data_IF_505052842077
#
_entry.id   IF_505052842077
#
_cell.length_a   1.000
_cell.length_b   1.000
_cell.length_c   1.000
_cell.angle_alpha   90.00
_cell.angle_beta   90.00
_cell.angle_gamma   90.00
#
_symmetry.space_group_name_H-M   'P 1'
#
loop_
_entity.id
_entity.type
_entity.pdbx_description
1 polymer ?
#
# COMPACT_ATOMS: atom_id res chain seq x y z
N UNK A 1 17.89 -15.71 -46.48
CA UNK A 1 17.39 -16.15 -45.47
C UNK A 1 17.73 -15.85 -43.94
N UNK A 2 16.70 -14.89 -43.28
CA UNK A 2 16.97 -14.63 -41.66
C UNK A 2 16.19 -15.53 -40.82
N UNK A 3 17.36 -16.22 -40.44
CA UNK A 3 16.84 -17.29 -39.23
C UNK A 3 15.69 -16.78 -38.17
N UNK A 4 14.80 -16.64 -38.04
CA UNK A 4 13.67 -16.16 -36.87
C UNK A 4 14.27 -17.02 -35.58
N UNK A 5 14.99 -16.39 -34.23
CA UNK A 5 15.24 -17.12 -33.49
C UNK A 5 14.42 -16.84 -32.38
N UNK A 6 14.22 -17.94 -31.57
CA UNK A 6 13.06 -17.71 -30.83
C UNK A 6 13.64 -17.24 -29.39
N UNK A 7 12.93 -15.82 -28.68
CA UNK A 7 13.34 -15.57 -27.30
C UNK A 7 13.60 -16.51 -26.42
N UNK A 8 14.75 -16.37 -25.62
CA UNK A 8 14.75 -17.36 -24.82
C UNK A 8 13.55 -17.49 -23.54
N UNK A 9 12.65 -18.58 -23.02
CA UNK A 9 11.69 -18.42 -22.16
C UNK A 9 12.46 -18.36 -21.08
N UNK A 10 11.72 -17.18 -20.63
CA UNK A 10 11.62 -16.60 -19.04
C UNK A 10 11.89 -17.46 -18.13
N UNK A 11 12.91 -17.84 -17.40
CA UNK A 11 13.16 -18.73 -16.27
C UNK A 11 12.39 -17.52 -15.22
N UNK A 12 11.58 -18.13 -14.31
CA UNK A 12 11.48 -17.41 -13.21
C UNK A 12 12.52 -17.63 -11.77
N UNK A 13 13.14 -16.05 -12.26
CA UNK A 13 14.35 -16.46 -10.99
C UNK A 13 13.35 -16.58 -9.88
N UNK A 14 14.06 -17.20 -9.04
CA UNK A 14 14.01 -17.24 -7.59
C UNK A 14 14.46 -15.88 -6.48
N UNK A 15 13.06 -15.92 -5.63
CA UNK A 15 13.51 -15.22 -4.30
C UNK A 15 14.83 -14.44 -4.17
N UNK A 16 15.88 -13.80 -4.20
CA UNK A 16 16.95 -13.98 -4.10
C UNK A 16 16.89 -14.32 -2.59
N UNK A 17 17.66 -14.97 -2.39
CA UNK A 17 18.29 -16.09 -1.08
C UNK A 17 18.29 -15.07 0.12
N UNK A 18 19.50 -13.60 -0.42
CA UNK A 18 19.20 -12.55 0.75
C UNK A 18 18.11 -12.17 1.70
N UNK A 19 16.88 -12.12 0.38
CA UNK A 19 15.78 -11.73 1.38
C UNK A 19 15.26 -12.43 2.26
N UNK A 20 15.18 -13.54 2.28
CA UNK A 20 14.66 -15.07 2.81
C UNK A 20 16.28 -15.40 4.02
N UNK A 21 17.53 -14.98 4.04
CA UNK A 21 18.12 -14.79 4.99
C UNK A 21 18.13 -13.53 5.55
N UNK A 22 17.73 -12.21 5.11
CA UNK A 22 17.64 -10.74 5.65
C UNK A 22 16.70 -10.85 7.17
N UNK A 23 15.58 -11.53 6.27
CA UNK A 23 14.08 -11.98 6.98
C UNK A 23 14.69 -13.08 8.46
N UNK A 24 15.24 -13.92 8.47
CA UNK A 24 15.78 -15.14 9.11
C UNK A 24 16.74 -14.33 10.73
N UNK A 25 17.08 -13.23 9.69
CA UNK A 25 18.38 -12.51 10.78
C UNK A 25 17.88 -11.78 11.46
N UNK A 26 16.94 -10.47 11.19
CA UNK A 26 16.20 -9.87 12.21
C UNK A 26 15.30 -10.68 13.30
N UNK A 27 14.77 -12.06 12.60
CA UNK A 27 13.83 -12.38 13.62
C UNK A 27 14.74 -13.12 15.12
N UNK A 28 15.75 -13.01 14.83
CA UNK A 28 16.97 -13.08 15.90
C UNK A 28 17.33 -12.38 17.05
N UNK A 29 16.69 -10.60 16.27
CA UNK A 29 16.57 -9.34 17.17
C UNK A 29 15.71 -9.21 18.24
N UNK A 30 14.28 -9.56 17.46
CA UNK A 30 13.44 -9.06 18.38
C UNK A 30 12.90 -9.82 19.48
N UNK A 31 13.46 -10.76 19.73
CA UNK A 31 12.93 -11.27 21.36
C UNK A 31 12.86 -10.81 22.46
N UNK A 32 12.72 -9.51 22.79
CA UNK A 32 12.68 -8.92 24.23
C UNK A 32 11.95 -7.48 23.58
N UNK A 33 10.51 -7.56 23.12
CA UNK A 33 9.44 -6.75 23.06
C UNK A 33 8.80 -7.18 24.65
N UNK A 34 8.55 -6.59 25.60
CA UNK A 34 7.86 -6.58 26.68
C UNK A 34 6.04 -5.85 26.52
N UNK A 35 5.08 -7.07 26.28
CA UNK A 35 3.95 -6.78 26.20
C UNK A 35 3.62 -5.77 27.29
N UNK A 36 3.00 -4.62 26.38
CA UNK A 36 2.63 -3.45 27.13
C UNK A 36 0.85 -4.00 27.27
N UNK A 37 0.36 -4.34 28.24
CA UNK A 37 -1.35 -4.24 28.65
C UNK A 37 -1.53 -2.96 28.29
N UNK A 38 -2.23 -2.39 27.41
CA UNK A 38 -3.03 -1.98 27.57
C UNK A 38 -4.38 -2.02 26.49
N UNK A 39 -5.54 -1.74 27.09
CA UNK A 39 -7.10 -2.37 26.48
C UNK A 39 -6.84 -2.58 25.05
N UNK A 40 -6.90 -3.74 24.46
CA UNK A 40 -6.67 -4.03 23.33
C UNK A 40 -7.47 -3.39 21.95
N UNK A 41 -6.32 -2.80 20.96
CA UNK A 41 -6.51 -2.56 19.91
C UNK A 41 -7.14 -4.33 19.27
N UNK A 42 -7.82 -4.34 18.30
CA UNK A 42 -8.28 -5.39 16.95
C UNK A 42 -7.04 -5.61 17.27
N UNK A 43 -7.21 -6.76 15.69
CA UNK A 43 -6.04 -7.09 14.82
C UNK A 43 -5.60 -5.76 14.00
N UNK A 44 -4.98 -6.18 13.47
CA UNK A 44 -4.28 -5.13 12.46
C UNK A 44 -4.09 -5.68 10.82
N UNK A 45 -4.21 -5.47 9.92
CA UNK A 45 -4.26 -6.07 8.62
C UNK A 45 -3.82 -4.89 7.52
N UNK A 46 -3.12 -5.81 6.15
CA UNK A 46 -2.72 -4.88 5.08
C UNK A 46 -3.43 -5.33 4.31
N UNK A 47 -4.70 -4.26 3.45
CA UNK A 47 -5.63 -4.90 2.14
C UNK A 47 -4.53 -4.51 0.72
N UNK A 48 -4.11 -5.28 0.87
CA UNK A 48 -3.33 -5.40 -0.78
C UNK A 48 -4.31 -4.92 -2.60
N UNK A 49 -4.61 -4.24 -2.80
CA UNK A 49 -4.65 -4.72 -4.38
C UNK A 49 -3.91 -4.54 -5.17
N UNK A 50 -3.63 -5.67 -6.43
CA UNK A 50 -2.71 -5.89 -6.71
C UNK A 50 -3.03 -5.64 -8.16
N UNK A 51 -3.32 -4.45 -9.19
CA UNK A 51 -3.49 -4.90 -10.90
C UNK A 51 -2.24 -5.64 -11.33
N UNK A 52 -3.05 -6.65 -11.92
CA UNK A 52 -1.66 -7.25 -12.51
C UNK A 52 -1.51 -7.40 -13.97
N UNK A 53 -0.43 -6.90 -14.39
CA UNK A 53 0.37 -6.86 -15.73
C UNK A 53 1.42 -6.58 -15.75
N UNK A 54 1.81 -6.52 -16.76
CA UNK A 54 3.87 -6.81 -17.47
C UNK A 54 4.67 -6.27 -16.23
N UNK A 55 4.33 -5.04 -15.62
CA UNK A 55 4.97 -4.04 -14.92
C UNK A 55 4.83 -4.85 -13.24
N UNK A 56 3.83 -5.30 -13.05
CA UNK A 56 3.74 -5.34 -12.02
C UNK A 56 4.23 -5.79 -11.09
N UNK A 57 5.49 -7.05 -11.32
CA UNK A 57 6.20 -7.71 -10.19
C UNK A 57 7.04 -7.22 -10.03
N UNK A 58 7.76 -6.05 -10.56
CA UNK A 58 8.49 -5.54 -9.76
C UNK A 58 7.97 -4.67 -8.78
N UNK A 59 7.21 -3.73 -8.74
CA UNK A 59 6.39 -2.83 -8.23
C UNK A 59 6.06 -3.78 -6.63
N UNK A 60 5.67 -5.20 -7.42
CA UNK A 60 4.81 -5.85 -6.25
C UNK A 60 6.37 -6.56 -5.53
N UNK A 61 7.24 -6.64 -5.69
CA UNK A 61 8.74 -7.12 -5.29
C UNK A 61 9.21 -6.00 -4.24
N UNK A 62 9.23 -4.45 -5.12
CA UNK A 62 9.93 -3.56 -4.31
C UNK A 62 8.73 -2.91 -2.70
N UNK A 63 7.23 -3.36 -2.92
CA UNK A 63 6.34 -3.03 -2.04
C UNK A 63 6.48 -4.16 -0.99
N UNK A 64 6.51 -5.59 -1.59
CA UNK A 64 6.54 -6.41 -0.08
C UNK A 64 7.94 -6.67 0.76
N UNK A 65 9.07 -6.28 -0.10
CA UNK A 65 10.71 -5.77 0.66
C UNK A 65 9.74 -4.45 1.41
N UNK A 66 9.75 -3.75 1.14
CA UNK A 66 9.43 -2.52 2.03
C UNK A 66 8.56 -2.37 2.90
N UNK A 67 7.14 -3.46 2.61
CA UNK A 67 6.77 -4.29 4.32
C UNK A 67 7.28 -5.23 5.15
N UNK A 68 7.82 -6.42 4.85
CA UNK A 68 8.65 -6.42 5.36
C UNK A 68 10.09 -5.81 5.98
N UNK A 69 10.57 -5.47 5.45
CA UNK A 69 12.13 -4.75 6.25
C UNK A 69 11.44 -3.48 7.16
N UNK A 70 10.39 -2.66 7.05
CA UNK A 70 10.01 -1.87 7.56
C UNK A 70 9.67 -2.16 9.17
N UNK A 71 9.11 -3.25 9.13
CA UNK A 71 8.70 -4.20 10.20
C UNK A 71 6.99 -4.09 10.67
N UNK A 72 6.38 -3.64 9.75
CA UNK A 72 4.89 -4.19 9.28
C UNK A 72 4.15 -5.30 9.69
N UNK A 73 5.10 -5.71 8.51
CA UNK A 73 4.85 -7.17 8.46
C UNK A 73 5.11 -7.86 9.94
N UNK A 74 5.83 -7.71 11.01
CA UNK A 74 6.05 -8.80 12.26
C UNK A 74 4.68 -7.64 12.75
N UNK A 75 4.29 -6.22 12.75
CA UNK A 75 3.25 -5.74 13.44
C UNK A 75 1.91 -5.86 12.80
N UNK A 76 1.40 -6.77 11.83
CA UNK A 76 0.00 -6.97 11.10
C UNK A 76 0.08 -8.64 11.73
N UNK A 77 -1.47 -8.83 11.68
CA UNK A 77 -1.76 -10.21 12.04
C UNK A 77 -1.73 -10.73 10.18
N UNK A 78 -2.38 -9.62 9.40
CA UNK A 78 -2.77 -10.74 8.14
C UNK A 78 -2.65 -9.48 7.02
N UNK A 79 -1.65 -9.95 5.84
CA UNK A 79 -1.73 -9.42 4.27
C UNK A 79 -2.42 -9.83 3.88
N UNK A 80 -3.73 -9.11 3.38
CA UNK A 80 -4.54 -10.04 2.47
C UNK A 80 -4.24 -9.32 1.37
N UNK A 81 -4.23 -9.99 0.13
CA UNK A 81 -3.88 -9.82 -1.41
C UNK A 81 -4.96 -9.70 -2.52
N UNK A 82 -5.43 -9.26 -2.99
CA UNK A 82 -6.22 -9.07 -4.02
C UNK A 82 -5.50 -8.82 -4.95
N UNK A 83 -5.42 -9.63 -6.26
CA UNK A 83 -4.82 -9.95 -7.50
C UNK A 83 -6.01 -9.92 -8.65
N UNK A 84 -5.70 -8.58 -9.27
CA UNK A 84 -6.74 -8.68 -10.64
C UNK A 84 -5.85 -8.19 -11.64
N UNK A 85 -6.86 -8.34 -12.86
CA UNK A 85 -6.14 -8.30 -14.03
C UNK A 85 -6.10 -9.35 -15.73
N UNK A 86 -4.59 -9.40 -16.03
CA UNK A 86 -4.59 -10.25 -17.07
C UNK A 86 -4.29 -11.58 -16.52
N UNK A 87 -4.72 -12.23 -16.68
CA UNK A 87 -4.90 -13.92 -16.55
C UNK A 87 -3.31 -14.34 -16.27
N UNK A 88 -2.12 -14.02 -17.99
CA UNK A 88 -0.84 -14.02 -17.58
C UNK A 88 -0.26 -13.77 -16.54
N UNK A 89 -0.40 -12.54 -16.43
CA UNK A 89 0.48 -12.01 -15.10
C UNK A 89 0.14 -12.28 -13.69
N UNK A 90 -1.23 -12.16 -13.72
CA UNK A 90 -2.05 -12.80 -12.28
C UNK A 90 -1.42 -14.14 -11.83
N UNK A 91 -1.17 -15.37 -12.96
CA UNK A 91 -0.57 -16.26 -12.35
C UNK A 91 1.23 -16.48 -11.99
N UNK A 92 1.50 -15.46 -12.59
CA UNK A 92 3.22 -15.11 -12.11
C UNK A 92 3.44 -14.18 -10.33
N UNK A 93 2.43 -13.10 -10.44
CA UNK A 93 2.09 -12.58 -9.28
C UNK A 93 1.73 -13.07 -8.46
N UNK A 94 0.89 -14.54 -8.49
CA UNK A 94 0.70 -14.97 -7.52
C UNK A 94 1.30 -16.24 -6.81
N UNK A 95 1.98 -16.97 -7.73
CA UNK A 95 3.20 -17.79 -7.60
C UNK A 95 4.30 -17.14 -7.23
N UNK A 96 4.30 -15.77 -7.29
CA UNK A 96 5.64 -14.55 -6.39
C UNK A 96 5.02 -15.06 -4.96
N UNK A 97 3.50 -14.45 -4.47
CA UNK A 97 3.00 -14.08 -3.49
C UNK A 97 2.94 -15.19 -2.40
N UNK A 98 2.61 -16.48 -3.14
CA UNK A 98 2.66 -18.01 -2.38
C UNK A 98 3.86 -18.11 -1.46
N UNK A 99 5.13 -17.81 -2.28
CA UNK A 99 6.53 -17.82 -1.93
C UNK A 99 7.23 -16.76 -0.54
N UNK A 100 6.29 -15.78 -0.46
CA UNK A 100 6.24 -14.51 0.85
C UNK A 100 6.36 -15.09 1.81
N UNK A 101 6.59 -14.82 3.01
CA UNK A 101 5.97 -15.39 4.47
C UNK A 101 4.97 -15.09 4.68
N UNK A 102 4.45 -16.36 5.62
CA UNK A 102 3.01 -16.92 5.71
C UNK A 102 1.80 -15.90 6.22
N UNK A 103 2.15 -14.58 6.96
CA UNK A 103 1.00 -13.51 7.15
C UNK A 103 0.62 -13.09 5.35
N UNK A 104 1.32 -13.15 4.28
CA UNK A 104 0.71 -12.94 2.73
C UNK A 104 -0.33 -13.85 2.51
N UNK A 105 -1.20 -13.47 2.36
CA UNK A 105 -2.22 -14.66 2.09
C UNK A 105 -3.57 -13.69 0.90
N UNK A 106 -2.90 -14.79 -0.53
CA UNK A 106 -4.27 -14.72 -1.73
C UNK A 106 -5.71 -14.87 -0.95
N UNK A 107 -5.95 -13.46 -1.17
CA UNK A 107 -7.54 -13.55 -0.37
C UNK A 107 -9.10 -13.22 -1.51
N UNK A 108 -8.01 -13.32 -2.88
CA UNK A 108 -8.81 -13.43 -4.26
C UNK A 108 -8.66 -12.81 -5.32
N UNK A 109 -8.92 -13.47 -6.41
CA UNK A 109 -8.21 -13.48 -7.60
C UNK A 109 -9.28 -13.44 -8.94
N UNK A 110 -9.32 -12.06 -9.44
CA UNK A 110 -9.95 -12.00 -10.62
C UNK A 110 -9.49 -11.89 -11.82
N UNK A 111 -9.91 -11.90 -12.98
CA UNK A 111 -9.58 -11.73 -14.14
C UNK A 111 -10.10 -10.90 -15.46
N UNK A 112 -9.60 -10.27 -15.87
CA UNK A 112 -9.85 -9.19 -16.88
C UNK A 112 -10.17 -7.68 -16.55
N UNK A 113 -10.54 -6.64 -17.20
CA UNK A 113 -10.07 -5.31 -17.32
C UNK A 113 -11.26 -4.33 -16.42
N UNK A 114 -12.34 -5.33 -15.30
CA UNK A 114 -13.10 -4.85 -14.02
C UNK A 114 -12.28 -4.74 -12.85
N UNK A 115 -10.81 -5.04 -13.11
CA UNK A 115 -10.50 -5.31 -11.69
C UNK A 115 -9.59 -3.90 -11.12
N UNK A 116 -10.60 -2.81 -10.66
CA UNK A 116 -10.27 -1.78 -10.07
C UNK A 116 -10.30 -1.59 -8.69
N UNK A 117 -9.90 -0.82 -7.75
CA UNK A 117 -9.41 -0.75 -6.65
C UNK A 117 -10.78 -0.95 -5.74
N UNK A 118 -11.79 -0.95 -6.28
CA UNK A 118 -12.99 -1.21 -6.02
C UNK A 118 -13.09 -2.76 -5.52
N UNK A 119 -12.49 -3.80 -6.42
CA UNK A 119 -12.44 -5.41 -6.51
C UNK A 119 -11.91 -5.50 -4.85
N UNK A 120 -11.04 -4.64 -3.94
CA UNK A 120 -10.70 -4.94 -2.95
C UNK A 120 -11.62 -4.27 -1.95
N UNK A 121 -11.51 -2.85 -2.18
CA UNK A 121 -12.25 -1.92 -0.95
C UNK A 121 -13.87 -2.67 -0.38
N UNK A 122 -14.46 -3.56 -1.53
CA UNK A 122 -15.67 -3.58 -1.02
C UNK A 122 -15.72 -5.39 -0.48
N UNK A 123 -14.58 -6.00 -0.12
CA UNK A 123 -14.42 -6.99 0.42
C UNK A 123 -13.70 -6.55 2.38
N UNK A 124 -13.58 -5.60 2.36
CA UNK A 124 -12.64 -5.10 3.67
C UNK A 124 -14.01 -5.37 4.47
N UNK A 125 -15.08 -4.50 4.60
CA UNK A 125 -16.35 -4.74 5.09
C UNK A 125 -16.12 -6.34 6.18
N UNK A 126 -16.46 -7.02 5.26
CA UNK A 126 -16.78 -8.55 5.69
C UNK A 126 -15.24 -8.94 6.49
N UNK A 127 -14.14 -8.41 6.38
CA UNK A 127 -13.06 -9.31 6.70
C UNK A 127 -12.22 -8.23 8.04
N UNK A 128 -13.34 -7.50 8.08
CA UNK A 128 -12.47 -6.49 9.74
C UNK A 128 -13.81 -6.30 10.94
N UNK A 129 -13.41 -5.96 12.22
CA UNK A 129 -14.65 -5.88 12.77
C UNK A 129 -14.78 -4.60 13.25
N UNK A 130 -15.26 -3.44 14.30
CA UNK A 130 -15.02 -2.22 14.81
C UNK A 130 -13.61 -2.02 15.59
N UNK A 131 -13.36 -2.78 15.81
CA UNK A 131 -11.82 -2.59 16.78
C UNK A 131 -10.68 -3.17 16.08
N UNK A 132 -10.59 -3.56 15.17
CA UNK A 132 -9.90 -3.45 13.92
C UNK A 132 -9.02 -2.28 13.78
N UNK A 133 -8.00 -2.17 13.16
CA UNK A 133 -7.24 -1.24 12.40
C UNK A 133 -6.72 -1.59 11.05
N UNK A 134 -6.55 -1.01 9.91
CA UNK A 134 -6.23 -1.54 8.70
C UNK A 134 -5.35 -0.63 7.50
N UNK A 135 -4.33 -0.79 7.18
CA UNK A 135 -3.97 -0.30 6.22
C UNK A 135 -4.47 -0.80 4.61
N UNK A 136 -5.08 0.27 3.80
CA UNK A 136 -5.21 -0.28 2.29
C UNK A 136 -3.89 0.65 1.26
N UNK A 137 -3.83 -0.22 0.78
CA UNK A 137 -2.75 0.27 -0.56
C UNK A 137 -3.09 -0.67 -1.72
N UNK A 138 -2.63 -0.46 -2.67
CA UNK A 138 -2.21 -0.79 -3.93
C UNK A 138 -1.42 -0.95 -4.74
N UNK A 139 -0.67 -1.74 -6.13
CA UNK A 139 0.55 -1.69 -7.10
C UNK A 139 0.18 -0.45 -7.84
N UNK A 140 0.36 0.88 -7.03
CA UNK A 140 0.91 2.08 -7.72
C UNK A 140 1.48 1.73 -8.60
N UNK A 141 1.02 2.71 -9.90
CA UNK A 141 1.77 3.16 -10.99
C UNK A 141 2.18 1.76 -12.36
N UNK A 142 1.93 0.48 -12.06
CA UNK A 142 1.70 -0.31 -12.89
C UNK A 142 1.21 -0.04 -14.26
N UNK A 143 0.12 0.72 -14.11
CA UNK A 143 -0.64 1.00 -15.41
C UNK A 143 -0.16 1.95 -16.14
N UNK A 144 1.10 2.80 -15.98
CA UNK A 144 2.25 3.21 -16.76
C UNK A 144 3.07 2.60 -17.21
N UNK A 145 3.37 2.43 -18.44
CA UNK A 145 4.46 1.21 -19.38
C UNK A 145 6.01 2.10 -18.57
N UNK A 146 6.56 1.18 -18.05
CA UNK A 146 8.01 1.15 -18.10
C UNK A 146 8.32 2.12 -19.08
N UNK A 147 8.84 3.28 -19.48
CA UNK A 147 9.59 4.00 -19.88
C UNK A 147 10.91 4.04 -19.54
N UNK A 148 11.75 4.24 -20.43
CA UNK A 148 13.57 4.43 -19.85
C UNK A 148 12.94 5.61 -18.56
N UNK A 149 13.79 5.25 -17.22
CA UNK A 149 13.43 5.96 -16.11
C UNK A 149 13.15 7.04 -15.97
N UNK A 150 13.39 7.97 -16.94
CA UNK A 150 13.22 9.40 -16.93
C UNK A 150 11.89 9.38 -16.91
N UNK A 151 10.90 8.65 -17.54
CA UNK A 151 9.47 8.70 -17.45
C UNK A 151 8.55 7.77 -16.36
N UNK A 152 9.20 7.28 -15.79
CA UNK A 152 8.86 6.36 -14.54
C UNK A 152 8.88 7.14 -12.87
N UNK A 153 10.36 8.19 -13.15
CA UNK A 153 10.24 8.54 -12.15
C UNK A 153 9.24 9.15 -11.18
N UNK A 154 8.44 9.85 -11.10
CA UNK A 154 7.42 10.74 -10.68
C UNK A 154 6.52 9.78 -10.18
N UNK A 155 6.15 8.65 -10.89
CA UNK A 155 5.00 7.80 -9.97
C UNK A 155 5.83 7.14 -9.06
N UNK A 156 7.56 6.64 -9.52
CA UNK A 156 7.77 5.76 -8.29
C UNK A 156 7.76 6.50 -7.29
N UNK A 157 8.75 8.29 -7.42
CA UNK A 157 8.48 8.89 -6.28
C UNK A 157 7.05 9.50 -5.21
N UNK A 158 6.13 9.33 -6.09
CA UNK A 158 4.61 9.80 -5.31
C UNK A 158 4.54 8.12 -4.39
N UNK A 159 4.45 7.00 -4.97
CA UNK A 159 4.28 6.00 -4.66
C UNK A 159 5.37 5.80 -3.44
N UNK A 160 6.89 6.15 -3.60
CA UNK A 160 7.98 6.08 -2.44
C UNK A 160 7.26 6.56 -1.17
N UNK A 161 6.98 8.05 -1.12
CA UNK A 161 6.52 8.71 -0.25
C UNK A 161 5.30 8.54 0.35
N UNK A 162 4.55 7.94 -0.16
CA UNK A 162 3.04 7.11 0.68
C UNK A 162 3.77 6.13 1.14
N UNK A 163 4.51 5.17 0.63
CA UNK A 163 5.00 3.96 1.39
C UNK A 163 6.14 4.00 2.32
N UNK A 164 6.78 5.42 2.28
CA UNK A 164 7.70 5.91 3.64
C UNK A 164 6.65 6.34 4.66
N UNK A 165 5.83 7.57 4.45
CA UNK A 165 4.73 7.72 5.41
C UNK A 165 4.10 6.80 6.18
N UNK A 166 3.21 6.12 5.52
CA UNK A 166 2.10 5.00 5.81
C UNK A 166 2.77 3.64 6.23
N UNK A 167 3.61 2.56 5.50
CA UNK A 167 4.14 1.90 5.61
C UNK A 167 6.00 1.60 6.80
N UNK A 168 6.69 3.16 6.31
CA UNK A 168 7.59 2.54 7.01
C UNK A 168 7.42 3.12 8.71
N UNK A 169 6.03 4.61 8.67
CA UNK A 169 6.34 5.24 9.54
C UNK A 169 4.65 4.38 10.36
N UNK A 170 4.22 2.87 10.45
CA UNK A 170 3.47 2.17 10.48
C UNK A 170 2.73 2.48 12.17
N UNK A 171 3.74 2.56 13.18
CA UNK A 171 3.27 2.36 14.50
C UNK A 171 3.07 3.96 14.48
N UNK A 172 3.71 5.00 13.94
CA UNK A 172 2.74 5.83 14.39
C UNK A 172 1.65 6.41 13.68
N UNK A 173 1.11 5.86 12.23
CA UNK A 173 0.01 5.56 11.89
C UNK A 173 -1.31 5.46 12.49
N UNK A 174 -0.94 3.59 13.63
CA UNK A 174 -1.58 3.15 14.07
C UNK A 174 -2.39 4.17 15.73
N UNK A 175 -1.15 4.67 15.73
CA UNK A 175 -1.20 5.43 17.23
C UNK A 175 -1.95 6.43 17.03
N UNK A 176 -2.13 7.46 15.53
CA UNK A 176 -2.61 8.00 15.30
C UNK A 176 -4.77 8.18 15.40
N UNK A 177 -4.40 6.81 15.19
CA UNK A 177 -6.22 6.16 14.92
C UNK A 177 -6.78 5.87 16.48
N UNK A 178 -5.75 6.30 17.26
CA UNK A 178 -6.49 6.28 19.02
C UNK A 178 -7.57 7.64 18.26
N UNK A 179 -7.28 8.65 18.25
CA UNK A 179 -8.03 10.26 17.95
C UNK A 179 -8.41 10.55 16.34
N UNK A 180 -8.02 9.57 15.77
CA UNK A 180 -8.47 9.91 14.02
C UNK A 180 -9.66 8.41 13.60
N UNK A 181 -10.05 8.72 12.53
CA UNK A 181 -11.14 7.99 11.81
C UNK A 181 -9.89 7.37 10.68
N UNK A 182 -9.26 8.03 9.98
CA UNK A 182 -8.32 7.61 9.30
C UNK A 182 -6.86 8.49 9.42
N UNK A 183 -5.92 8.22 8.29
CA UNK A 183 -4.46 8.41 8.72
C UNK A 183 -4.11 8.22 7.21
N UNK A 184 -3.73 9.14 6.48
CA UNK A 184 -2.82 9.42 4.86
C UNK A 184 -1.94 10.28 4.51
N UNK A 185 -1.99 10.29 3.35
CA UNK A 185 -0.67 11.30 2.51
C UNK A 185 -0.94 11.73 1.48
N UNK A 186 -0.86 13.03 1.24
CA UNK A 186 -1.66 13.76 0.06
C UNK A 186 -2.73 13.70 -0.32
N UNK A 187 -3.63 14.63 0.75
CA UNK A 187 -4.60 15.05 0.99
C UNK A 187 -4.78 16.50 -0.60
N UNK A 188 -6.31 16.16 -0.84
CA UNK A 188 -6.43 16.64 -1.90
C UNK A 188 -8.11 16.73 -1.59
N UNK A 189 -8.15 18.38 -1.69
CA UNK A 189 -9.89 18.86 -1.65
C UNK A 189 -10.90 19.16 -3.15
N UNK A 190 -9.22 19.74 -4.43
CA UNK A 190 -9.94 19.94 -5.35
C UNK A 190 -10.31 18.59 -6.25
N UNK A 191 -11.39 19.28 -7.51
CA UNK A 191 -11.10 18.49 -8.41
C UNK A 191 -11.91 17.35 -8.59
N UNK A 192 -12.16 16.23 -7.82
CA UNK A 192 -12.88 15.50 -7.60
C UNK A 192 -14.17 15.70 -5.99
N UNK A 193 -13.24 16.42 -4.98
CA UNK A 193 -13.73 16.19 -3.95
C UNK A 193 -12.37 15.77 -2.50
N UNK A 194 -12.69 15.98 -1.53
CA UNK A 194 -11.64 15.03 -0.78
C UNK A 194 -11.19 13.42 -0.94
N UNK A 195 -9.78 13.33 -0.52
CA UNK A 195 -9.41 12.12 -1.28
C UNK A 195 -7.91 12.20 -0.56
N UNK A 196 -7.54 11.37 -0.17
CA UNK A 196 -6.00 10.79 -0.07
C UNK A 196 -5.41 10.30 -1.87
N UNK A 197 -4.50 11.27 -2.41
CA UNK A 197 -4.22 11.20 -3.79
C UNK A 197 -3.63 9.88 -4.30
N UNK A 198 -3.59 9.00 -4.61
CA UNK A 198 -2.61 7.51 -4.63
C UNK A 198 -3.52 6.68 -3.94
N UNK A 199 -4.64 6.80 -3.35
CA UNK A 199 -5.68 5.94 -2.49
C UNK A 199 -4.63 5.03 -1.52
N UNK A 200 -3.79 5.24 -0.87
CA UNK A 200 -3.53 4.82 0.79
C UNK A 200 -3.84 5.92 1.66
N UNK A 201 -3.99 4.99 2.61
CA UNK A 201 -4.70 5.39 3.49
C UNK A 201 -4.71 3.96 5.03
N UNK A 202 -4.76 4.39 5.95
CA UNK A 202 -4.54 3.61 7.45
C UNK A 202 -6.67 3.99 7.54
N UNK A 203 -7.31 3.21 8.41
CA UNK A 203 -8.71 3.16 8.58
C UNK A 203 -8.48 2.32 9.79
N UNK A 204 -9.83 2.87 11.11
CA UNK A 204 -10.12 2.57 12.12
C UNK A 204 -11.18 1.56 11.33
N UNK A 205 -11.55 0.33 11.76
CA UNK A 205 -12.60 -0.50 11.12
C UNK A 205 -14.18 -0.34 11.58
N UNK A 206 -14.47 0.43 12.72
CA UNK A 206 -15.61 1.42 13.16
C UNK A 206 -16.00 2.69 12.09
N UNK A 207 -15.00 2.83 11.45
CA UNK A 207 -15.18 4.56 10.85
C UNK A 207 -15.48 3.54 9.44
N UNK A 208 -14.57 2.42 9.17
CA UNK A 208 -14.76 1.66 7.46
C UNK A 208 -16.20 1.28 7.58
N UNK A 209 -16.69 0.39 8.25
CA UNK A 209 -17.83 -0.30 8.66
C UNK A 209 -19.26 0.61 8.43
N UNK A 210 -19.09 1.98 9.15
CA UNK A 210 -19.91 3.11 8.86
C UNK A 210 -20.16 3.69 7.57
N UNK A 211 -18.56 3.75 6.87
CA UNK A 211 -18.60 4.55 5.33
C UNK A 211 -19.47 2.91 4.63
N UNK A 212 -19.01 1.76 4.93
CA UNK A 212 -19.29 0.55 4.21
C UNK A 212 -20.84 0.42 3.58
N UNK A 213 -21.41 0.64 4.96
CA UNK A 213 -22.81 0.37 5.17
C UNK A 213 -24.19 1.33 4.72
N UNK A 214 -23.38 2.68 4.61
CA UNK A 214 -24.24 3.89 4.14
C UNK A 214 -24.08 4.45 2.62
N UNK A 215 -22.54 3.67 2.02
CA UNK A 215 -21.99 4.05 0.64
C UNK A 215 -21.89 2.60 -0.12
N UNK A 216 -21.75 2.86 -1.32
CA UNK A 216 -21.36 2.02 -2.53
C UNK A 216 -20.20 2.72 -3.15
N UNK A 217 -19.47 2.32 -3.49
CA UNK A 217 -18.22 2.24 -4.70
C UNK A 217 -19.11 2.26 -5.91
N UNK A 218 -19.33 3.25 -7.12
CA UNK A 218 -20.15 3.52 -8.00
C UNK A 218 -18.65 2.54 -9.31
N UNK A 219 -19.24 2.40 -10.48
CA UNK A 219 -18.36 2.04 -11.59
C UNK A 219 -17.39 3.23 -12.16
N UNK A 220 -17.54 4.62 -11.12
CA UNK A 220 -16.94 5.72 -12.02
C UNK A 220 -15.30 5.95 -11.09
N UNK A 221 -14.20 5.71 -12.15
CA UNK A 221 -13.35 5.33 -11.41
C UNK A 221 -12.40 6.16 -10.32
N UNK A 222 -12.99 7.27 -10.13
CA UNK A 222 -12.62 8.32 -8.89
C UNK A 222 -13.15 7.83 -7.68
N UNK A 223 -14.52 7.24 -7.50
CA UNK A 223 -15.14 7.19 -6.67
C UNK A 223 -14.77 6.12 -5.78
N UNK A 224 -13.71 4.95 -6.02
CA UNK A 224 -13.21 4.34 -5.00
C UNK A 224 -11.96 5.46 -4.22
N UNK A 225 -11.50 6.28 -5.10
CA UNK A 225 -10.77 7.42 -4.26
C UNK A 225 -11.26 7.71 -3.11
N UNK A 226 -12.05 8.31 -3.38
CA UNK A 226 -13.14 9.50 -2.74
C UNK A 226 -14.03 8.70 -1.63
N UNK A 227 -14.03 7.48 -1.39
CA UNK A 227 -14.61 6.27 -1.10
C UNK A 227 -14.64 6.87 0.72
N UNK A 228 -13.56 6.43 1.12
CA UNK A 228 -12.89 6.63 2.65
C UNK A 228 -12.99 8.48 2.98
N UNK A 229 -13.81 9.06 2.27
CA UNK A 229 -13.85 10.42 2.71
C UNK A 229 -15.69 10.38 2.47
N UNK A 230 -16.42 9.51 2.31
CA UNK A 230 -18.07 9.91 2.00
C UNK A 230 -18.50 10.03 3.74
N UNK A 231 -18.01 9.71 4.60
CA UNK A 231 -18.53 9.67 6.13
C UNK A 231 -17.79 11.35 7.29
N UNK A 232 -17.61 12.35 6.34
CA UNK A 232 -16.71 13.28 6.74
C UNK A 232 -15.96 12.82 7.71
N UNK A 233 -14.55 12.12 7.52
CA UNK A 233 -13.89 11.74 8.66
C UNK A 233 -12.40 12.66 9.34
N UNK A 234 -12.20 12.17 10.69
CA UNK A 234 -11.49 12.76 11.06
C UNK A 234 -10.71 12.27 11.01
N UNK A 235 -9.27 12.94 9.91
CA UNK A 235 -8.81 12.74 8.73
C UNK A 235 -7.56 13.65 9.37
N UNK A 236 -6.06 12.08 9.90
CA UNK A 236 -5.37 12.91 9.72
C UNK A 236 -4.19 12.92 8.28
N UNK A 237 -3.47 14.11 7.94
CA UNK A 237 -2.70 14.28 6.98
C UNK A 237 -1.19 14.39 7.00
N UNK A 238 -0.21 13.79 6.77
CA UNK A 238 1.04 13.51 6.86
C UNK A 238 1.58 15.27 6.48
N UNK A 239 0.99 15.47 5.36
CA UNK A 239 1.60 16.36 4.27
C UNK A 239 1.26 17.76 4.80
N UNK A 240 0.38 18.19 5.51
CA UNK A 240 -0.25 19.35 6.51
C UNK A 240 -0.42 19.82 5.49
N UNK A 241 -0.23 21.13 5.09
CA UNK A 241 -0.57 22.23 3.89
C UNK A 241 1.06 22.71 3.15
N UNK A 242 1.90 21.32 3.11
CA UNK A 242 2.94 21.78 2.75
C UNK A 242 3.78 20.75 1.37
N UNK A 243 2.84 19.94 0.62
CA UNK A 243 3.01 19.28 -0.37
C UNK A 243 2.20 20.33 -1.07
N UNK A 244 2.33 21.34 -2.10
CA UNK A 244 1.70 22.03 -2.11
C UNK A 244 0.54 21.31 -3.59
N UNK A 245 1.40 20.52 -4.19
CA UNK A 245 0.76 20.32 -5.63
C UNK A 245 1.39 18.50 -6.00
N UNK A 246 0.58 18.07 -6.63
CA UNK A 246 1.42 16.86 -7.27
C UNK A 246 2.12 17.04 -8.46
N UNK A 247 2.28 18.05 -9.16
CA UNK A 247 3.84 18.74 -9.96
C UNK A 247 4.67 18.90 -9.13
N UNK A 248 4.85 18.97 -8.08
CA UNK A 248 6.48 19.05 -7.43
C UNK A 248 6.38 17.56 -7.59
N UNK A 249 6.29 16.15 -7.86
CA UNK A 249 6.50 14.82 -8.49
C UNK A 249 6.60 14.53 -10.17
N UNK A 250 6.22 15.69 -10.57
CA UNK A 250 6.30 15.77 -12.29
C UNK A 250 7.02 16.85 -12.76
N UNK A 251 6.90 18.08 -11.87
CA UNK A 251 8.03 18.98 -12.45
C UNK A 251 9.16 19.18 -11.98
N UNK A 252 9.15 19.01 -10.66
CA UNK A 252 10.46 19.29 -9.55
C UNK A 252 9.97 17.62 -8.75
N UNK A 253 11.09 16.94 -9.15
CA UNK A 253 11.02 15.41 -7.94
C UNK A 253 12.07 15.89 -6.74
N UNK A 254 11.17 15.52 -5.49
CA UNK A 254 11.35 15.77 -4.64
C UNK A 254 12.04 14.93 -4.07
N UNK A 255 13.88 14.55 -4.16
CA UNK A 255 14.30 13.41 -4.12
C UNK A 255 14.25 12.88 -2.78
N UNK A 256 14.15 11.41 -2.85
CA UNK A 256 14.13 10.66 -1.97
C UNK A 256 14.81 10.91 -0.59
N UNK A 257 16.16 11.68 -0.71
CA UNK A 257 17.19 11.74 0.21
C UNK A 257 16.14 12.97 1.24
N UNK A 258 15.84 14.07 0.53
CA UNK A 258 15.25 15.00 1.38
C UNK A 258 13.66 14.70 2.65
N UNK A 259 13.42 13.42 1.57
CA UNK A 259 12.51 12.75 2.86
C UNK A 259 12.99 12.11 4.04
N UNK A 260 13.81 11.44 3.93
CA UNK A 260 14.57 10.75 4.64
C UNK A 260 15.83 11.79 5.90
N UNK A 261 16.22 12.97 4.98
CA UNK A 261 17.22 13.84 5.53
C UNK A 261 15.88 15.46 7.04
N UNK A 262 14.69 15.12 5.93
CA UNK A 262 14.06 15.83 6.60
C UNK A 262 13.51 15.65 7.43
N UNK A 263 13.56 15.25 8.90
CA UNK A 263 13.06 15.01 10.19
C UNK A 263 12.60 15.54 10.70
N UNK A 264 12.93 17.27 11.02
CA UNK A 264 12.14 18.10 10.77
C UNK A 264 11.06 18.61 10.48
N UNK A 265 10.60 18.39 9.24
CA UNK A 265 9.54 18.93 8.90
C UNK A 265 8.09 17.73 8.57
N UNK A 266 8.37 16.71 9.99
CA UNK A 266 7.51 15.76 10.29
C UNK A 266 7.32 16.16 11.75
N UNK A 267 6.21 16.61 12.08
CA UNK A 267 6.04 16.64 13.54
C UNK A 267 5.56 16.11 14.40
N UNK A 268 4.47 15.39 13.65
CA UNK A 268 3.93 13.99 14.03
C UNK A 268 4.80 12.84 14.19
N UNK A 269 6.12 12.61 14.20
CA UNK A 269 6.79 11.72 14.33
C UNK A 269 7.93 11.74 15.54
N UNK A 270 8.13 12.78 16.08
CA UNK A 270 9.07 13.50 16.79
C UNK A 270 8.36 13.15 18.39
N UNK A 271 7.55 12.41 18.62
CA UNK A 271 7.33 12.37 20.32
C UNK A 271 7.73 10.42 20.59
N UNK A 272 8.90 11.18 21.45
CA UNK A 272 9.70 10.33 22.14
C UNK A 272 8.89 8.80 22.77
#
# INVERSE_FOLDING_TARGET
VVKSGNPPAFQPESIPIEVCVLYRMKRRSSRTRRKMRGGGLGKKYVFYHVFCNKSTLEVVRDQTTKIIFSGLYDAVDTIYCFLAGEEEFVGTVKSFIENLPSKFKIQKVGIGDKSQERFTIEQIDSLVTNEDVFLYMHSKGVSRSPGPITGFEPVYLWRTYMEYNLIRHHEACVKLLASHDIVGSIYKEKQIGPHFSGNFWWSTGSYFKRVASNHKINDFYPDAEKFIFKEAPRAYKFDGERIPNMECFYRNPYHLKQYVDDKENFPGLHHK
#
